data_IF_425163010849
#
_entry.id   IF_425163010849
#
_cell.length_a   1.000
_cell.length_b   1.000
_cell.length_c   1.000
_cell.angle_alpha   90.00
_cell.angle_beta   90.00
_cell.angle_gamma   90.00
#
_symmetry.space_group_name_H-M   'P 1'
#
loop_
_entity.id
_entity.type
_entity.pdbx_description
1 polymer ?
#
# COMPACT_ATOMS: atom_id res chain seq x y z
N UNK A 1 3.94 -6.37 -44.85
CA UNK A 1 3.06 -5.30 -43.98
C UNK A 1 3.42 -5.71 -42.40
N UNK A 2 4.15 -4.51 -41.75
CA UNK A 2 4.71 -4.74 -40.22
C UNK A 2 3.83 -4.19 -39.46
N UNK A 3 3.68 -4.67 -38.28
CA UNK A 3 3.11 -3.89 -37.02
C UNK A 3 1.57 -3.74 -36.97
N UNK A 4 1.26 -5.21 -36.23
CA UNK A 4 -0.09 -5.58 -35.62
C UNK A 4 0.05 -5.43 -33.65
N UNK A 5 1.00 -5.52 -33.47
CA UNK A 5 1.92 -5.62 -32.23
C UNK A 5 2.19 -5.04 -31.14
N UNK A 6 1.99 -3.92 -31.39
CA UNK A 6 3.24 -2.60 -30.50
C UNK A 6 1.77 -1.99 -29.41
N UNK A 7 0.64 -2.01 -30.05
CA UNK A 7 -0.35 -1.53 -29.41
C UNK A 7 -1.37 -1.79 -28.26
N UNK A 8 -1.25 -2.96 -27.93
CA UNK A 8 -1.51 -3.79 -26.91
C UNK A 8 -1.42 -3.69 -25.67
N UNK A 9 -0.12 -3.56 -25.31
CA UNK A 9 0.66 -3.84 -23.74
C UNK A 9 0.39 -2.65 -22.74
N UNK A 10 0.29 -1.35 -23.76
CA UNK A 10 0.12 0.12 -22.83
C UNK A 10 -1.20 -0.08 -22.83
N UNK A 11 -2.36 -0.14 -23.47
CA UNK A 11 -3.97 0.06 -23.52
C UNK A 11 -3.85 -1.35 -21.94
N UNK A 12 -3.31 -2.35 -22.45
CA UNK A 12 -4.29 -3.34 -21.30
C UNK A 12 -3.27 -2.80 -19.65
N UNK A 13 -2.50 -1.97 -20.15
CA UNK A 13 -1.88 -1.33 -19.06
C UNK A 13 -2.68 -0.72 -17.95
N UNK A 14 -3.02 0.24 -18.99
CA UNK A 14 -4.17 1.54 -18.47
C UNK A 14 -5.29 1.03 -17.86
N UNK A 15 -5.87 0.08 -18.68
CA UNK A 15 -7.24 -0.54 -18.33
C UNK A 15 -7.04 -1.30 -17.05
N UNK A 16 -5.81 -1.71 -17.06
CA UNK A 16 -5.67 -2.31 -14.79
C UNK A 16 -6.06 -1.67 -14.46
N UNK A 17 -4.97 -0.49 -14.37
CA UNK A 17 -4.98 0.46 -13.49
C UNK A 17 -6.44 1.47 -13.65
N UNK A 18 -7.19 1.19 -13.81
CA UNK A 18 -8.64 2.18 -14.01
C UNK A 18 -9.32 1.23 -13.19
N UNK A 19 -9.39 -0.35 -13.24
CA UNK A 19 -10.17 -1.00 -12.77
C UNK A 19 -9.63 -1.47 -11.36
N UNK A 20 -8.27 -1.21 -11.41
CA UNK A 20 -8.07 -1.15 -9.69
C UNK A 20 -8.49 0.38 -9.14
N UNK A 21 -8.53 1.39 -9.47
CA UNK A 21 -8.90 2.76 -9.51
C UNK A 21 -10.43 2.85 -9.11
N UNK A 22 -11.22 1.92 -10.01
CA UNK A 22 -12.59 1.58 -9.52
C UNK A 22 -12.76 0.71 -8.66
N UNK A 23 -11.84 -0.17 -8.10
CA UNK A 23 -12.34 -1.02 -7.01
C UNK A 23 -12.16 -0.88 -5.74
N UNK A 24 -11.07 0.70 -5.82
CA UNK A 24 -10.29 0.99 -4.73
C UNK A 24 -11.39 2.15 -4.29
N UNK A 25 -12.20 2.72 -5.08
CA UNK A 25 -13.20 4.09 -4.86
C UNK A 25 -14.47 3.25 -4.40
N UNK A 26 -14.47 2.00 -4.81
CA UNK A 26 -15.86 1.36 -4.45
C UNK A 26 -15.83 1.00 -2.96
N UNK A 27 -14.45 0.24 -2.31
CA UNK A 27 -14.37 0.14 -1.26
C UNK A 27 -13.97 0.99 -0.19
N UNK A 28 -13.76 2.40 -0.68
CA UNK A 28 -13.47 3.85 -0.38
C UNK A 28 -15.09 4.60 0.34
N UNK A 29 -15.83 4.15 -0.95
CA UNK A 29 -17.46 4.52 -0.64
C UNK A 29 -18.65 3.90 0.67
N UNK A 30 -17.80 2.46 0.66
CA UNK A 30 -18.61 1.63 1.34
C UNK A 30 -19.21 2.64 2.59
N UNK A 31 -20.51 3.02 2.53
CA UNK A 31 -21.20 3.30 4.27
C UNK A 31 -21.48 2.52 5.64
N UNK A 32 -20.95 2.67 6.81
CA UNK A 32 -20.88 1.46 7.58
C UNK A 32 -20.08 0.24 7.74
N UNK A 33 -19.11 0.78 7.31
CA UNK A 33 -17.54 -0.31 7.51
C UNK A 33 -17.62 -0.52 8.89
N UNK A 34 -17.38 -2.24 9.13
CA UNK A 34 -16.89 -2.79 10.15
C UNK A 34 -15.33 -2.96 9.97
N UNK A 35 -14.59 -3.64 10.99
CA UNK A 35 -13.61 -3.59 11.39
C UNK A 35 -12.46 -4.00 10.07
N UNK A 36 -13.31 -5.59 9.99
CA UNK A 36 -13.19 -6.14 8.51
C UNK A 36 -13.07 -5.54 7.14
N UNK A 37 -14.04 -5.10 6.75
CA UNK A 37 -13.97 -3.76 5.74
C UNK A 37 -12.87 -3.07 5.44
N UNK A 38 -12.68 -2.50 7.02
CA UNK A 38 -11.81 -1.60 6.77
C UNK A 38 -10.39 -2.05 6.70
N UNK A 39 -10.38 -3.68 7.39
CA UNK A 39 -8.81 -4.51 6.65
C UNK A 39 -9.21 -5.07 5.22
N UNK A 40 -9.95 -5.24 4.64
CA UNK A 40 -9.45 -5.82 3.65
C UNK A 40 -9.77 -4.41 2.40
N UNK A 41 -10.08 -3.07 2.44
CA UNK A 41 -9.98 -1.90 2.17
C UNK A 41 -8.24 -1.63 1.78
N UNK A 42 -7.49 -1.52 3.03
CA UNK A 42 -6.31 -1.47 3.26
C UNK A 42 -5.39 -2.61 2.58
N UNK A 43 -5.66 -4.21 2.82
CA UNK A 43 -5.41 -5.06 2.04
C UNK A 43 -5.17 -4.56 0.39
N UNK A 44 -6.56 -4.03 0.04
CA UNK A 44 -6.71 -3.95 -1.44
C UNK A 44 -5.90 -2.76 -2.01
N UNK A 45 -5.58 -1.95 -1.29
CA UNK A 45 -4.87 -0.80 -1.23
C UNK A 45 -3.55 -0.82 -1.92
N UNK A 46 -3.15 -1.31 -0.66
CA UNK A 46 -1.34 -2.19 -0.74
C UNK A 46 -1.19 -3.05 -1.63
N UNK A 47 -2.17 -3.94 -2.05
CA UNK A 47 -1.71 -4.58 -3.19
C UNK A 47 -2.10 -3.85 -4.59
N UNK A 48 -2.91 -2.71 -4.60
CA UNK A 48 -2.85 -1.73 -5.44
C UNK A 48 -1.82 -0.99 -5.70
N UNK A 49 -1.26 -0.56 -4.89
CA UNK A 49 0.26 0.33 -4.93
C UNK A 49 1.28 -0.69 -5.50
N UNK A 50 1.43 -1.85 -4.60
CA UNK A 50 2.68 -2.86 -4.84
C UNK A 50 2.51 -3.29 -6.42
N UNK A 51 1.28 -3.63 -7.06
CA UNK A 51 0.99 -3.48 -8.67
C UNK A 51 1.78 -2.49 -9.29
N UNK A 52 1.10 -1.03 -8.95
CA UNK A 52 1.84 -0.05 -9.82
C UNK A 52 3.30 -0.01 -9.72
N UNK A 53 3.25 -0.17 -8.52
CA UNK A 53 5.35 0.38 -8.17
C UNK A 53 6.15 -0.51 -9.01
N UNK A 54 5.51 -2.30 -10.01
CA UNK A 54 6.18 -2.78 -10.22
C UNK A 54 6.23 -2.10 -11.95
N UNK A 55 5.22 -1.55 -12.43
CA UNK A 55 4.98 -1.31 -13.52
C UNK A 55 6.16 -0.06 -13.41
N UNK A 56 6.54 1.09 -12.58
CA UNK A 56 7.27 2.23 -12.34
C UNK A 56 8.88 1.53 -12.58
N UNK A 57 8.87 0.82 -11.59
CA UNK A 57 9.87 -0.01 -11.51
C UNK A 57 10.66 -0.30 -12.82
N UNK A 58 9.76 -0.83 -13.72
CA UNK A 58 9.63 -1.58 -15.45
C UNK A 58 9.84 -0.47 -16.01
N UNK A 59 9.48 0.78 -15.99
CA UNK A 59 9.99 1.98 -16.93
C UNK A 59 11.04 2.30 -16.33
N UNK A 60 11.17 2.80 -15.08
CA UNK A 60 11.81 3.66 -14.34
C UNK A 60 13.87 2.48 -14.85
N UNK A 61 13.50 0.94 -14.83
CA UNK A 61 14.71 0.48 -15.54
C UNK A 61 15.40 0.10 -17.08
N UNK A 62 14.10 1.17 -17.76
CA UNK A 62 14.07 0.48 -19.30
C UNK A 62 15.11 1.96 -19.88
N UNK A 63 16.06 1.83 -20.14
CA UNK A 63 16.57 2.98 -20.86
C UNK A 63 16.03 3.81 -21.99
N UNK A 64 15.50 2.85 -22.85
CA UNK A 64 15.22 3.10 -23.86
C UNK A 64 13.57 3.65 -24.07
N UNK A 65 12.93 3.33 -22.93
CA UNK A 65 11.69 4.00 -22.15
C UNK A 65 11.85 5.61 -21.79
N UNK A 66 13.21 5.63 -20.52
CA UNK A 66 13.44 7.10 -20.15
C UNK A 66 14.42 7.85 -21.09
N UNK A 67 14.84 7.29 -21.80
CA UNK A 67 15.35 8.07 -22.61
C UNK A 67 14.89 9.20 -23.65
N UNK A 68 13.22 8.52 -24.27
CA UNK A 68 12.25 9.58 -24.51
C UNK A 68 11.60 10.25 -24.09
N UNK A 69 11.82 10.32 -22.82
CA UNK A 69 11.01 11.76 -21.89
C UNK A 69 11.89 12.68 -22.14
N UNK A 70 11.71 14.34 -22.20
CA UNK A 70 12.35 15.23 -21.55
C UNK A 70 12.93 15.47 -20.21
N UNK A 71 14.09 16.22 -19.97
CA UNK A 71 14.63 16.54 -18.66
C UNK A 71 13.57 16.70 -17.89
N UNK A 72 12.44 18.08 -18.21
CA UNK A 72 11.39 18.34 -17.46
C UNK A 72 10.37 17.26 -17.22
N UNK A 73 9.91 16.50 -18.15
CA UNK A 73 9.44 15.66 -17.69
C UNK A 73 9.96 14.12 -16.37
N UNK A 74 11.18 13.90 -16.72
CA UNK A 74 11.66 13.65 -15.99
C UNK A 74 11.85 14.21 -14.42
N UNK A 75 12.29 15.10 -14.22
CA UNK A 75 11.93 16.14 -12.60
C UNK A 75 10.67 16.37 -12.30
N UNK A 76 9.61 16.43 -13.17
CA UNK A 76 8.19 16.72 -13.06
C UNK A 76 7.56 15.18 -11.76
N UNK A 77 7.92 13.90 -13.21
CA UNK A 77 7.85 12.44 -12.52
C UNK A 77 8.63 12.74 -11.36
N UNK A 78 9.83 13.12 -11.08
CA UNK A 78 10.81 12.11 -9.84
C UNK A 78 10.14 13.07 -8.62
N UNK A 79 9.55 14.30 -8.90
CA UNK A 79 9.36 15.09 -7.75
C UNK A 79 7.86 14.15 -7.41
N UNK A 80 7.16 14.22 -7.76
CA UNK A 80 5.77 13.04 -7.53
C UNK A 80 5.77 12.15 -6.70
N UNK A 81 6.57 11.11 -7.32
CA UNK A 81 6.77 10.24 -6.95
C UNK A 81 7.73 10.26 -5.64
N UNK A 82 8.57 11.15 -5.59
CA UNK A 82 9.62 11.11 -4.43
C UNK A 82 8.72 11.93 -2.99
N UNK A 83 7.76 12.78 -3.50
CA UNK A 83 6.67 13.20 -2.67
C UNK A 83 5.95 11.96 -1.77
N UNK A 84 5.15 11.76 -2.96
CA UNK A 84 4.49 10.72 -2.24
C UNK A 84 4.90 9.92 -1.37
N UNK A 85 6.56 9.37 -2.07
CA UNK A 85 7.11 8.34 -1.04
C UNK A 85 7.40 8.67 0.52
N UNK A 86 8.03 9.86 0.48
CA UNK A 86 8.31 10.37 1.77
C UNK A 86 7.00 10.26 2.50
N UNK A 87 6.27 11.03 1.99
CA UNK A 87 4.64 10.63 3.02
C UNK A 87 4.23 9.94 3.47
N UNK A 88 4.11 8.61 2.42
CA UNK A 88 4.07 7.48 3.00
C UNK A 88 5.17 6.43 3.85
N UNK A 89 6.22 6.85 4.10
CA UNK A 89 7.47 6.44 4.86
C UNK A 89 7.19 7.02 6.34
N UNK A 90 6.67 8.45 5.82
CA UNK A 90 6.79 8.84 7.16
C UNK A 90 5.29 8.11 8.25
N UNK A 91 4.78 8.08 7.69
CA UNK A 91 3.10 7.45 8.01
C UNK A 91 3.62 5.85 8.59
N UNK A 92 4.71 5.34 7.91
CA UNK A 92 5.00 4.14 7.97
C UNK A 92 5.69 3.46 9.62
N UNK A 93 6.66 4.90 9.68
CA UNK A 93 7.23 5.03 10.68
C UNK A 93 6.46 5.21 11.85
N UNK A 94 5.41 5.97 11.93
CA UNK A 94 4.14 6.57 12.51
C UNK A 94 3.19 5.20 12.93
N UNK A 95 2.82 4.43 12.34
CA UNK A 95 2.26 3.44 12.38
C UNK A 95 2.89 2.24 13.14
N UNK A 96 4.35 1.77 12.91
CA UNK A 96 4.98 0.88 13.30
C UNK A 96 5.34 0.89 15.00
N UNK A 97 5.64 2.61 15.40
CA UNK A 97 5.72 2.69 16.51
C UNK A 97 4.68 2.35 17.53
N UNK A 98 3.46 2.77 16.71
CA UNK A 98 1.93 2.62 17.60
C UNK A 98 1.75 0.94 18.06
N UNK A 99 2.41 0.04 16.67
CA UNK A 99 2.45 -1.33 16.50
C UNK A 99 3.15 -1.55 17.76
N UNK A 100 4.64 -1.33 17.58
CA UNK A 100 5.59 -2.00 18.63
C UNK A 100 5.12 -1.67 20.20
N UNK A 101 4.55 -0.49 20.55
CA UNK A 101 4.20 0.46 21.82
C UNK A 101 2.89 -1.07 22.02
N UNK A 102 1.66 -1.21 21.46
CA UNK A 102 0.65 -1.56 21.43
C UNK A 102 1.54 -3.39 21.67
N UNK A 103 1.96 -3.76 20.48
CA UNK A 103 2.19 -5.46 21.14
C UNK A 103 3.38 -5.27 22.55
N UNK A 104 4.45 -4.53 23.19
CA UNK A 104 4.97 -4.24 24.45
C UNK A 104 3.53 -4.11 25.33
N UNK A 105 2.99 -3.55 25.36
CA UNK A 105 1.55 -3.54 25.97
C UNK A 105 0.75 -5.20 26.57
N UNK A 106 0.51 -5.38 25.47
CA UNK A 106 -0.08 -6.61 25.37
C UNK A 106 0.71 -7.74 26.16
N UNK A 107 1.71 -7.85 25.64
CA UNK A 107 3.05 -8.89 26.37
C UNK A 107 3.28 -8.69 27.55
N UNK A 108 3.25 -7.49 28.25
CA UNK A 108 3.35 -7.39 29.56
C UNK A 108 1.51 -7.46 29.96
N UNK A 109 0.70 -7.75 29.43
CA UNK A 109 -0.55 -7.79 30.07
C UNK A 109 -0.92 -9.03 30.16
N UNK A 110 -0.37 -9.71 29.32
CA UNK A 110 -0.18 -11.10 29.36
C UNK A 110 0.95 -12.04 30.33
N UNK A 111 1.72 -11.42 30.74
CA UNK A 111 2.85 -11.80 31.82
C UNK A 111 2.25 -11.64 33.35
N UNK A 112 1.20 -10.56 33.28
CA UNK A 112 0.67 -10.10 34.65
C UNK A 112 -0.42 -11.09 34.99
N UNK A 113 -0.96 -11.41 33.85
CA UNK A 113 -2.39 -12.53 34.05
C UNK A 113 -1.95 -13.91 34.54
N UNK A 114 -0.45 -14.26 33.87
CA UNK A 114 0.02 -15.78 34.01
C UNK A 114 1.07 -15.72 35.17
N UNK A 115 0.84 -14.35 35.94
CA UNK A 115 1.31 -14.24 37.55
C UNK A 115 0.53 -14.39 38.43
N UNK A 116 -0.78 -14.17 38.20
CA UNK A 116 -1.83 -14.45 39.22
C UNK A 116 -2.01 -15.94 39.67
N UNK A 117 -1.90 -16.07 41.04
CA UNK A 117 -2.09 -17.64 41.86
C UNK A 117 -3.48 -18.20 41.21
N UNK A 118 -3.75 -19.13 41.27
CA UNK A 118 -4.75 -20.00 40.86
C UNK A 118 -6.26 -19.65 41.75
N UNK A 119 -5.90 -19.14 43.19
CA UNK A 119 -6.63 -18.69 43.99
C UNK A 119 -7.53 -17.15 43.96
N UNK A 120 -6.40 -16.56 43.02
CA UNK A 120 -6.81 -15.64 42.47
C UNK A 120 -7.82 -15.27 41.38
N UNK A 121 -7.45 -16.22 40.43
CA UNK A 121 -8.64 -16.26 39.08
C UNK A 121 -10.37 -16.75 39.63
N UNK A 122 -10.28 -17.59 40.99
CA UNK A 122 -11.54 -17.88 41.58
C UNK A 122 -12.49 -16.91 42.26
N UNK A 123 -12.16 -15.44 42.58
CA UNK A 123 -12.99 -14.73 43.36
C UNK A 123 -12.74 -13.45 41.88
N UNK A 124 -13.67 -13.58 40.89
CA UNK A 124 -14.20 -12.61 40.35
C UNK A 124 -15.91 -13.06 39.74
#
# INVERSE_FOLDING_TARGET
MIKKGVNTLGETWVQTCERLLERLRRLSEKKDKDRLDIVQSMRFALYALQRSLLGWVNWVNNPDIMASFSLQELEEMNKKITSFVEDFLKYDVEITQIGARKSLEAEKARRKSSRRTPEEAFYV
#
